data_IF_327873646498
#
_entry.id   IF_327873646498
#
_cell.length_a   1.000
_cell.length_b   1.000
_cell.length_c   1.000
_cell.angle_alpha   90.00
_cell.angle_beta   90.00
_cell.angle_gamma   90.00
#
_symmetry.space_group_name_H-M   'P 1'
#
loop_
_entity.id
_entity.type
_entity.pdbx_description
1 polymer ?
#
# COMPACT_ATOMS: atom_id res chain seq x y z
N UNK A 1 -16.48 37.20 20.69
CA UNK A 1 -17.18 36.10 20.02
C UNK A 1 -16.31 36.09 18.94
N UNK A 2 -15.66 34.88 19.28
CA UNK A 2 -14.24 34.56 18.47
C UNK A 2 -15.17 33.05 17.24
N UNK A 3 -15.52 33.25 16.53
CA UNK A 3 -16.14 32.40 15.33
C UNK A 3 -14.85 32.16 14.70
N UNK A 4 -14.23 30.70 15.24
CA UNK A 4 -13.06 30.00 15.17
C UNK A 4 -13.77 29.22 13.37
N UNK A 5 -13.30 29.71 12.10
CA UNK A 5 -13.92 28.59 10.71
C UNK A 5 -12.97 28.18 10.32
N UNK A 6 -12.74 26.87 11.24
CA UNK A 6 -12.12 25.80 11.01
C UNK A 6 -12.44 25.33 9.25
N UNK A 7 -11.52 25.85 8.87
CA UNK A 7 -11.48 25.04 7.04
C UNK A 7 -11.28 24.15 6.93
N UNK A 8 -12.33 23.19 6.29
CA UNK A 8 -11.82 21.75 6.54
C UNK A 8 -10.89 21.63 5.59
N UNK A 9 -9.73 21.14 5.66
CA UNK A 9 -8.54 21.26 5.15
C UNK A 9 -8.84 19.87 4.22
N UNK A 10 -8.28 20.40 2.73
CA UNK A 10 -8.52 19.73 1.79
C UNK A 10 -8.03 18.05 2.32
N UNK A 11 -6.92 17.71 3.10
CA UNK A 11 -6.09 16.95 3.21
C UNK A 11 -7.15 15.57 3.26
N UNK A 12 -8.19 15.18 3.19
CA UNK A 12 -8.31 14.01 3.00
C UNK A 12 -8.95 13.36 1.54
N UNK A 13 -8.44 14.40 0.75
CA UNK A 13 -8.28 13.33 -0.36
C UNK A 13 -6.61 13.26 -0.60
N UNK A 14 -5.55 14.05 -0.42
CA UNK A 14 -4.32 13.79 -0.54
C UNK A 14 -4.25 12.79 0.43
N UNK A 15 -4.41 11.91 1.13
CA UNK A 15 -4.00 10.81 1.44
C UNK A 15 -4.70 9.70 1.02
N UNK A 16 -3.73 8.20 0.59
CA UNK A 16 -4.24 7.38 0.46
C UNK A 16 -4.09 6.32 1.74
N UNK A 17 -5.25 5.75 2.32
CA UNK A 17 -5.29 4.60 3.24
C UNK A 17 -4.41 3.51 2.51
N UNK A 18 -3.71 2.63 3.68
CA UNK A 18 -3.14 1.62 2.97
C UNK A 18 -3.63 0.52 3.90
N UNK A 19 -4.30 -0.83 3.47
CA UNK A 19 -4.31 -1.76 4.40
C UNK A 19 -3.77 -3.14 3.62
N UNK A 20 -2.46 -3.47 4.13
CA UNK A 20 -1.57 -4.38 3.53
C UNK A 20 -1.87 -5.68 4.46
N UNK A 21 -2.29 -6.76 3.90
CA UNK A 21 -2.66 -8.34 3.85
C UNK A 21 -0.73 -9.12 3.90
N UNK A 22 -0.28 -9.62 5.08
CA UNK A 22 0.82 -10.63 4.88
C UNK A 22 -0.11 -11.61 5.63
N UNK A 23 -0.64 -13.07 5.25
CA UNK A 23 -0.47 -14.33 5.89
C UNK A 23 -2.21 -14.03 6.40
N UNK A 24 -1.89 -13.98 7.86
CA UNK A 24 -2.86 -14.20 8.56
C UNK A 24 -3.13 -12.46 9.44
N UNK A 25 -1.92 -11.89 8.91
CA UNK A 25 -1.26 -10.52 9.47
C UNK A 25 -1.76 -9.18 8.32
N UNK A 26 -2.88 -8.16 9.37
CA UNK A 26 -3.29 -7.26 8.73
C UNK A 26 -2.24 -5.48 9.61
N UNK A 27 -1.64 -4.51 8.49
CA UNK A 27 -1.29 -3.58 8.78
C UNK A 27 -1.94 -2.57 8.36
N UNK A 28 -2.02 -1.48 8.39
CA UNK A 28 -2.68 0.18 8.03
C UNK A 28 -1.82 1.18 8.03
N UNK A 29 -1.25 1.65 6.97
CA UNK A 29 -0.40 2.64 7.51
C UNK A 29 -1.12 3.98 6.26
N UNK A 30 -0.80 5.33 6.22
CA UNK A 30 -0.80 6.08 5.01
C UNK A 30 -0.16 6.39 4.06
N UNK A 31 -0.14 6.99 2.82
CA UNK A 31 0.47 7.36 1.65
C UNK A 31 0.26 9.20 1.63
N UNK A 32 0.85 9.48 1.13
CA UNK A 32 0.50 11.19 0.36
C UNK A 32 0.22 10.98 -1.48
N UNK A 33 -0.69 10.45 -1.40
CA UNK A 33 -1.25 10.90 -2.92
C UNK A 33 -0.25 11.50 -4.16
N UNK A 34 -0.21 12.75 -3.52
CA UNK A 34 0.67 13.45 -4.40
C UNK A 34 2.21 13.59 -4.44
N UNK A 35 2.54 12.48 -3.47
CA UNK A 35 3.84 12.18 -3.57
C UNK A 35 4.07 10.25 -3.53
N UNK A 36 3.87 9.70 -4.26
CA UNK A 36 3.61 8.22 -4.18
C UNK A 36 5.18 7.92 -3.98
N UNK A 37 6.24 8.47 -4.17
CA UNK A 37 7.51 8.18 -4.51
C UNK A 37 7.50 6.65 -5.52
N UNK A 38 9.18 5.98 -5.57
CA UNK A 38 8.88 4.95 -6.35
C UNK A 38 8.50 3.30 -5.49
N UNK A 39 8.07 2.21 -6.69
CA UNK A 39 7.75 0.87 -6.05
C UNK A 39 8.61 0.47 -5.57
N UNK A 40 10.18 0.56 -5.77
CA UNK A 40 11.23 -0.08 -5.12
C UNK A 40 11.23 0.53 -3.27
N UNK A 41 11.16 2.22 -3.25
CA UNK A 41 10.75 2.22 -1.73
C UNK A 41 9.42 2.06 -1.39
N UNK A 42 8.27 1.96 -1.90
CA UNK A 42 6.98 1.39 -1.28
C UNK A 42 7.39 -0.13 -0.78
N UNK A 43 7.94 -0.84 -1.45
CA UNK A 43 8.53 -2.23 -1.48
C UNK A 43 8.51 -2.40 0.19
N UNK A 44 9.82 -1.25 0.22
CA UNK A 44 10.83 -1.68 1.22
C UNK A 44 10.07 -1.25 2.28
N UNK A 45 9.22 -0.15 1.97
CA UNK A 45 8.01 0.17 3.40
C UNK A 45 7.33 -1.10 3.56
N UNK A 46 6.86 -1.90 2.84
CA UNK A 46 6.29 -3.02 3.05
C UNK A 46 6.89 -4.13 4.03
N UNK A 47 8.13 -4.35 3.69
CA UNK A 47 8.86 -5.71 3.87
C UNK A 47 8.92 -4.96 5.53
N UNK A 48 9.39 -3.59 5.96
CA UNK A 48 9.57 -2.93 7.39
C UNK A 48 8.52 -2.46 8.32
N UNK A 49 7.01 -2.51 7.56
CA UNK A 49 5.83 -2.26 7.89
C UNK A 49 5.48 -3.79 8.65
N UNK A 50 5.64 -4.90 8.62
CA UNK A 50 5.14 -5.93 8.64
C UNK A 50 6.78 -7.03 8.77
N UNK A 51 7.80 -5.94 9.59
CA UNK A 51 8.93 -6.82 9.93
C UNK A 51 9.54 -7.60 9.78
N UNK A 52 9.74 -7.91 8.19
CA UNK A 52 10.08 -9.59 7.63
C UNK A 52 11.11 -8.57 6.10
N UNK A 53 12.26 -8.10 7.49
CA UNK A 53 13.04 -7.69 6.13
C UNK A 53 13.99 -8.65 5.24
N UNK A 54 14.36 -9.08 4.30
CA UNK A 54 14.98 -9.84 3.42
C UNK A 54 13.65 -11.04 2.90
N UNK A 55 12.51 -10.49 3.45
CA UNK A 55 11.92 -11.71 2.26
C UNK A 55 11.39 -11.17 1.25
N UNK A 56 11.27 -11.88 -0.13
CA UNK A 56 10.78 -11.65 -1.47
C UNK A 56 9.61 -11.82 -1.52
N UNK A 57 8.44 -11.17 -2.14
CA UNK A 57 7.19 -10.80 -2.28
C UNK A 57 6.80 -9.93 -3.53
N UNK A 58 5.65 -10.69 -3.42
CA UNK A 58 4.56 -10.79 -4.17
C UNK A 58 3.76 -9.47 -3.88
N UNK A 59 3.50 -8.46 -4.65
CA UNK A 59 2.22 -7.00 -4.48
C UNK A 59 1.25 -7.39 -5.08
N UNK A 60 0.30 -7.34 -4.84
CA UNK A 60 -0.94 -7.23 -5.42
C UNK A 60 -1.78 -6.43 -4.74
N UNK A 61 -2.92 -5.80 -5.45
CA UNK A 61 -3.83 -4.71 -4.95
C UNK A 61 -5.07 -5.44 -5.21
N UNK A 62 -6.58 -5.19 -4.85
CA UNK A 62 -7.89 -5.32 -4.74
C UNK A 62 -7.77 -3.96 -6.06
N UNK A 63 -8.32 -3.90 -6.91
CA UNK A 63 -9.03 -3.01 -7.71
C UNK A 63 -10.65 -2.49 -7.50
N UNK A 64 -10.70 -1.52 -8.40
CA UNK A 64 -12.22 -0.97 -8.32
C UNK A 64 -13.52 -2.59 -8.48
N UNK A 65 -13.02 -2.92 -9.38
CA UNK A 65 -13.76 -4.52 -9.62
C UNK A 65 -13.84 -5.59 -8.65
N UNK A 66 -12.84 -5.77 -8.10
CA UNK A 66 -12.29 -6.88 -6.91
C UNK A 66 -11.62 -7.73 -7.65
N UNK A 67 -11.11 -7.27 -8.62
CA UNK A 67 -9.59 -8.10 -9.57
C UNK A 67 -8.62 -7.64 -8.55
N UNK A 68 -7.96 -9.13 -8.47
CA UNK A 68 -6.22 -9.35 -7.76
C UNK A 68 -5.42 -8.84 -8.88
N UNK A 69 -4.56 -7.47 -8.59
CA UNK A 69 -4.08 -6.78 -10.03
C UNK A 69 -2.43 -6.53 -9.26
N UNK A 70 -1.41 -7.38 -9.82
CA UNK A 70 -0.17 -7.29 -9.50
C UNK A 70 0.87 -5.79 -9.32
N UNK A 71 1.52 -5.51 -8.50
CA UNK A 71 2.05 -4.20 -8.42
C UNK A 71 3.83 -4.71 -8.57
N UNK A 72 4.11 -4.43 -9.81
CA UNK A 72 5.57 -5.23 -9.95
C UNK A 72 6.83 -4.31 -10.77
N UNK A 73 5.82 -2.65 -11.18
CA UNK A 73 6.83 -1.64 -11.28
C UNK A 73 6.24 -0.51 -11.05
N UNK A 74 7.02 0.60 -11.30
CA UNK A 74 6.30 1.96 -10.55
C UNK A 74 4.86 2.66 -11.70
N UNK A 75 4.75 2.26 -12.79
CA UNK A 75 2.83 2.30 -13.47
C UNK A 75 2.14 1.68 -12.89
N UNK A 76 2.38 0.31 -12.21
CA UNK A 76 1.61 -0.49 -11.50
C UNK A 76 0.98 0.23 -10.23
N UNK A 77 2.03 0.54 -9.62
CA UNK A 77 2.50 1.27 -8.51
C UNK A 77 1.50 2.65 -8.60
N UNK A 78 1.59 3.64 -9.19
CA UNK A 78 1.25 4.58 -9.36
C UNK A 78 -0.58 4.49 -10.01
N UNK A 79 -0.80 3.77 -10.98
CA UNK A 79 -2.26 3.41 -11.36
C UNK A 79 -2.89 2.63 -9.74
N UNK A 80 -2.24 1.71 -8.89
CA UNK A 80 -3.18 1.30 -7.75
C UNK A 80 -3.34 2.69 -6.75
N UNK A 81 -2.07 3.41 -6.07
CA UNK A 81 -2.74 4.58 -5.74
C UNK A 81 -3.64 5.48 -6.55
N UNK A 82 -3.51 5.63 -7.60
CA UNK A 82 -4.50 6.31 -8.06
C UNK A 82 -6.17 6.10 -7.82
N UNK A 83 -6.25 4.42 -8.37
CA UNK A 83 -7.43 3.85 -7.90
C UNK A 83 -8.20 3.80 -6.88
N UNK A 84 -7.18 4.15 -5.46
CA UNK A 84 -7.52 3.58 -4.61
C UNK A 84 -8.46 5.00 -3.81
N UNK A 85 -9.33 4.43 -3.17
CA UNK A 85 -10.56 5.75 -2.75
C UNK A 85 -11.51 4.88 -1.58
N UNK A 86 -11.23 5.71 -0.32
CA UNK A 86 -9.73 5.72 0.15
C UNK A 86 -9.34 4.98 0.39
N UNK A 87 -9.41 3.42 0.28
CA UNK A 87 -8.96 2.54 0.92
C UNK A 87 -7.72 1.55 -0.09
N UNK A 88 -6.47 1.80 -0.41
CA UNK A 88 -5.83 0.43 -1.03
C UNK A 88 -5.62 -0.49 -0.30
N UNK A 89 -6.43 -2.06 -1.14
CA UNK A 89 -6.28 -3.33 -0.66
C UNK A 89 -5.09 -3.94 -0.91
N UNK A 90 -3.90 -4.31 0.04
CA UNK A 90 -2.72 -5.11 -0.50
C UNK A 90 -3.02 -6.69 0.03
N UNK A 91 -2.68 -6.83 -0.59
CA UNK A 91 -2.10 -9.08 -0.52
C UNK A 91 -0.87 -8.65 -1.04
N UNK A 92 0.38 -9.11 -0.26
CA UNK A 92 1.50 -9.66 0.43
C UNK A 92 1.50 -11.12 0.36
N UNK A 93 2.24 -12.31 -0.59
CA UNK A 93 2.62 -13.31 -0.45
C UNK A 93 4.08 -13.21 -0.81
N UNK A 94 4.63 -14.07 0.24
CA UNK A 94 6.08 -14.67 -0.24
C UNK A 94 6.55 -15.06 -1.55
N UNK A 95 6.92 -14.58 -2.76
CA UNK A 95 7.35 -15.86 -3.31
C UNK A 95 8.67 -16.70 -3.18
N UNK A 96 8.31 -17.96 -3.10
CA UNK A 96 9.46 -19.27 -3.00
C UNK A 96 10.19 -19.13 -4.09
N UNK A 97 11.61 -18.89 -4.32
CA UNK A 97 12.35 -20.17 -4.25
C UNK A 97 12.31 -21.29 -2.91
N UNK A 98 11.38 -22.45 -2.93
CA UNK A 98 11.61 -23.05 -1.79
C UNK A 98 12.42 -23.39 -1.17
N UNK A 99 12.74 -22.76 0.27
CA UNK A 99 13.54 -23.24 0.99
C UNK A 99 12.78 -24.41 1.89
N UNK A 100 12.85 -24.96 1.10
CA UNK A 100 12.13 -26.53 1.89
C UNK A 100 13.27 -27.55 1.99
N UNK A 101 14.88 -26.98 2.82
CA UNK A 101 15.49 -27.64 3.47
C UNK A 101 15.47 -28.62 4.58
N UNK A 102 14.56 -28.99 5.20
CA UNK A 102 15.20 -30.25 6.23
C UNK A 102 14.35 -31.38 5.58
#
# INVERSE_FOLDING_TARGET
MNKNHRVPSNRSLSAVEVKSKFGAEFRRFSLDRSKPGRFDEFYGLLQHVHRIPNVELLVGYADVHGDLLPINNDDNYHKAISVASPLLRLFLQRTGKLSGSV
#
